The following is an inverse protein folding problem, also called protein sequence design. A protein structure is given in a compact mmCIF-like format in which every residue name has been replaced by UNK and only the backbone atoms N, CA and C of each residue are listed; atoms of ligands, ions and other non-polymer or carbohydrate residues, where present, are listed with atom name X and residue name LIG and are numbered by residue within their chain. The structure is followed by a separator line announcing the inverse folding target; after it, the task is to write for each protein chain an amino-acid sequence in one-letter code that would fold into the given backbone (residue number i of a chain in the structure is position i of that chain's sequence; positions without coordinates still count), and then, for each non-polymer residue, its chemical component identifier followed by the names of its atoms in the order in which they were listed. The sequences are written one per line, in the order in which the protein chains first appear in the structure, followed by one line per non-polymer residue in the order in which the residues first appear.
data_IF_001282955203
#
_entry.id   IF_001282955203
#
_cell.length_a   1.000
_cell.length_b   1.000
_cell.length_c   1.000
_cell.angle_alpha   90.00
_cell.angle_beta   90.00
_cell.angle_gamma   90.00
#
_symmetry.space_group_name_H-M   'P 1'
#
loop_
_entity.id
_entity.type
_entity.pdbx_description
1 polymer ?
#
# COMPACT_ATOMS: atom_id res chain seq x y z
N UNK A 1 2.73 -19.78 0.38
CA UNK A 1 2.91 -18.25 0.20
C UNK A 1 3.57 -18.03 -1.16
N UNK A 2 2.51 -17.23 -2.11
CA UNK A 2 3.23 -16.47 -3.49
C UNK A 2 3.88 -15.42 -3.11
N UNK A 3 4.94 -14.63 -3.63
CA UNK A 3 5.60 -14.09 -3.89
C UNK A 3 5.12 -13.03 -5.63
N UNK A 4 4.80 -11.45 -5.22
CA UNK A 4 4.96 -10.89 -6.55
C UNK A 4 6.33 -10.31 -6.51
N UNK A 5 7.38 -10.60 -7.62
CA UNK A 5 8.17 -9.78 -8.28
C UNK A 5 7.91 -8.34 -8.98
N UNK A 6 8.99 -8.02 -9.29
CA UNK A 6 9.11 -6.65 -10.56
C UNK A 6 7.45 -6.49 -10.55
N UNK A 7 7.15 -5.82 -9.69
CA UNK A 7 6.12 -4.76 -9.92
C UNK A 7 6.74 -3.79 -10.05
N UNK A 8 6.12 -3.03 -11.19
CA UNK A 8 6.40 -1.41 -11.69
C UNK A 8 5.11 -0.24 -11.16
N UNK A 9 5.95 0.60 -10.70
CA UNK A 9 4.90 1.32 -10.27
C UNK A 9 4.79 2.98 -10.70
N UNK A 10 4.08 3.39 -11.26
CA UNK A 10 4.64 4.92 -11.80
C UNK A 10 3.27 6.08 -10.96
N UNK A 11 3.97 6.85 -10.38
CA UNK A 11 2.92 7.76 -10.02
C UNK A 11 2.46 8.76 -11.23
N UNK A 12 0.95 8.62 -11.11
CA UNK A 12 0.77 9.98 -11.85
C UNK A 12 1.05 11.68 -11.12
N UNK A 13 1.51 12.48 -11.77
CA UNK A 13 2.11 13.84 -11.43
C UNK A 13 0.26 13.84 -10.94
N UNK A 14 -0.47 13.98 -11.83
CA UNK A 14 -2.27 14.47 -11.91
C UNK A 14 -2.24 14.30 -10.60
N UNK A 15 -2.55 12.89 -10.09
CA UNK A 15 -3.16 12.36 -9.24
C UNK A 15 -2.19 12.75 -7.73
N UNK A 16 -0.70 12.53 -8.06
CA UNK A 16 -0.27 13.01 -6.84
C UNK A 16 -0.17 14.77 -6.00
N UNK A 17 -0.28 15.28 -7.12
CA UNK A 17 -1.04 17.36 -6.94
C UNK A 17 -2.43 16.89 -6.23
N UNK A 18 -3.11 16.15 -6.58
CA UNK A 18 -4.33 16.34 -6.47
C UNK A 18 -4.52 15.76 -4.84
N UNK A 19 -3.68 14.61 -4.74
CA UNK A 19 -3.85 13.81 -3.48
C UNK A 19 -3.36 14.76 -2.77
N UNK A 20 -2.08 15.30 -2.98
CA UNK A 20 -1.10 16.32 -1.69
C UNK A 20 -2.30 17.76 -1.78
N UNK A 21 -3.03 17.80 -2.34
CA UNK A 21 -3.84 19.17 -2.62
C UNK A 21 -3.32 20.29 -2.36
N UNK A 22 -2.17 20.41 -3.48
CA UNK A 22 -1.33 21.61 -3.58
C UNK A 22 -1.60 22.32 -5.00
N UNK A 23 -1.94 23.92 -4.53
CA UNK A 23 -2.58 24.73 -5.41
C UNK A 23 -0.96 25.10 -6.45
N UNK A 24 -1.76 25.01 -7.65
CA UNK A 24 -0.42 25.47 -8.97
C UNK A 24 0.10 26.74 -8.80
N UNK A 25 -0.66 27.59 -8.01
CA UNK A 25 0.14 29.06 -7.87
C UNK A 25 1.59 28.91 -6.21
N UNK A 26 1.78 27.89 -5.55
CA UNK A 26 2.42 27.98 -4.22
C UNK A 26 3.76 27.16 -4.49
N UNK A 27 3.43 25.94 -5.21
CA UNK A 27 4.79 25.30 -5.72
C UNK A 27 5.22 25.15 -7.12
N UNK A 28 6.29 25.48 -7.20
CA UNK A 28 6.56 24.93 -8.93
C UNK A 28 6.23 23.70 -9.28
N UNK A 29 6.08 23.11 -10.34
CA UNK A 29 5.87 22.11 -11.20
C UNK A 29 6.82 20.92 -11.32
N UNK A 30 8.39 21.68 -11.25
CA UNK A 30 9.57 21.00 -11.00
C UNK A 30 9.49 20.31 -9.85
N UNK A 31 9.27 21.07 -8.86
CA UNK A 31 9.42 20.62 -7.66
C UNK A 31 8.97 19.53 -6.92
N UNK A 32 8.15 19.35 -7.29
CA UNK A 32 6.99 17.84 -7.33
C UNK A 32 7.32 16.80 -8.22
N UNK A 33 7.76 17.37 -9.79
CA UNK A 33 7.71 16.00 -10.55
C UNK A 33 9.45 15.63 -9.77
N UNK A 34 10.43 16.72 -9.56
CA UNK A 34 11.63 15.43 -8.97
C UNK A 34 11.54 15.25 -8.11
N UNK A 35 10.15 15.56 -6.94
CA UNK A 35 10.21 14.34 -5.89
C UNK A 35 9.34 13.18 -6.08
N UNK A 36 8.60 13.36 -7.28
CA UNK A 36 7.71 12.02 -7.91
C UNK A 36 8.71 11.03 -8.28
N UNK A 37 10.24 11.47 -9.53
CA UNK A 37 10.96 10.74 -9.87
C UNK A 37 12.06 10.37 -8.64
N UNK A 38 12.45 11.27 -7.41
CA UNK A 38 12.75 10.79 -6.51
C UNK A 38 12.04 9.14 -5.70
N UNK A 39 10.84 9.46 -5.88
CA UNK A 39 9.94 8.59 -5.28
C UNK A 39 9.85 7.21 -5.83
N UNK A 40 9.68 7.24 -7.04
CA UNK A 40 9.60 6.36 -8.24
C UNK A 40 11.03 5.25 -8.09
N UNK A 41 12.52 6.21 -7.80
CA UNK A 41 13.17 5.26 -8.56
C UNK A 41 13.57 4.66 -6.57
N UNK A 42 13.05 5.30 -5.73
CA UNK A 42 13.32 4.33 -4.35
C UNK A 42 12.42 3.52 -3.82
N UNK A 43 11.34 3.55 -4.21
CA UNK A 43 10.26 2.47 -4.00
C UNK A 43 10.60 1.00 -4.90
N UNK A 44 10.87 -0.17 -3.76
CA UNK A 44 11.58 -1.40 -4.21
C UNK A 44 10.12 -2.67 -3.42
N UNK A 45 9.18 -2.26 -4.61
CA UNK A 45 7.88 -2.46 -4.35
C UNK A 45 7.84 -4.07 -4.14
N UNK A 46 7.37 -4.87 -3.07
CA UNK A 46 7.01 -6.40 -3.01
C UNK A 46 5.84 -6.54 -2.81
N UNK A 47 5.04 -7.86 -2.80
CA UNK A 47 3.82 -8.06 -2.14
C UNK A 47 4.06 -9.79 -2.59
N UNK A 48 3.07 -10.40 -1.13
CA UNK A 48 3.03 -11.17 -1.16
C UNK A 48 1.75 -11.49 -0.46
N UNK A 49 1.04 -13.22 -1.07
CA UNK A 49 -0.37 -13.54 -0.74
C UNK A 49 -0.05 -14.86 -0.24
N UNK A 50 -1.27 -15.62 0.65
CA UNK A 50 -1.52 -16.74 0.49
C UNK A 50 -2.70 -17.68 0.26
N UNK A 51 -3.32 -18.74 -0.26
CA UNK A 51 -4.40 -19.46 -0.43
C UNK A 51 -4.64 -20.14 0.85
N UNK A 52 -5.68 -19.52 1.46
CA UNK A 52 -5.90 -19.90 2.84
C UNK A 52 -7.48 -20.27 2.82
N UNK A 53 -8.05 -21.60 4.11
CA UNK A 53 -9.20 -22.12 3.92
C UNK A 53 -9.84 -21.52 5.12
N UNK A 54 -10.62 -21.43 5.13
CA UNK A 54 -11.48 -21.15 6.33
C UNK A 54 -11.98 -22.82 7.09
N UNK A 55 -11.98 -22.72 8.13
CA UNK A 55 -11.62 -24.20 8.91
C UNK A 55 -13.28 -24.23 9.73
N UNK A 56 -13.32 -22.99 10.66
CA UNK A 56 -14.36 -23.25 11.29
C UNK A 56 -15.38 -21.37 11.14
N UNK A 57 -16.78 -21.64 11.23
CA UNK A 57 -17.64 -20.60 11.03
C UNK A 57 -18.46 -20.50 11.79
N UNK A 58 -18.01 -19.73 12.95
CA UNK A 58 -19.12 -19.54 14.63
C UNK A 58 -19.93 -18.58 14.33
N UNK A 59 -20.62 -18.20 15.53
CA UNK A 59 -21.74 -17.06 15.26
C UNK A 59 -20.91 -15.53 15.11
N UNK A 60 -19.62 -15.87 15.64
CA UNK A 60 -19.12 -14.12 15.81
C UNK A 60 -17.30 -14.09 15.60
N UNK A 61 -17.34 -15.39 15.13
CA UNK A 61 -15.58 -15.83 14.99
C UNK A 61 -15.69 -16.70 13.50
N UNK A 62 -14.36 -16.70 13.13
CA UNK A 62 -13.36 -17.53 11.89
C UNK A 62 -12.43 -17.61 12.35
N UNK A 63 -12.43 -19.56 12.31
CA UNK A 63 -10.91 -19.95 11.77
C UNK A 63 -10.30 -19.76 10.74
N UNK A 64 -9.14 -19.32 10.55
CA UNK A 64 -8.48 -19.62 9.57
C UNK A 64 -6.99 -19.83 9.67
N UNK A 65 -6.41 -20.85 9.21
CA UNK A 65 -5.14 -21.50 9.33
C UNK A 65 -4.87 -21.28 10.46
N UNK A 66 -5.63 -22.00 11.82
CA UNK A 66 -5.52 -22.22 12.90
C UNK A 66 -5.91 -21.41 14.22
N UNK A 67 -5.85 -20.39 12.88
CA UNK A 67 -5.72 -18.83 14.47
C UNK A 67 -7.36 -18.58 13.95
N UNK A 68 -8.09 -17.98 15.08
CA UNK A 68 -9.37 -17.56 15.11
C UNK A 68 -9.26 -16.45 15.40
N UNK A 69 -10.13 -15.70 14.68
CA UNK A 69 -10.22 -14.28 14.57
C UNK A 69 -11.73 -13.99 15.25
N UNK A 70 -11.96 -13.17 16.54
CA UNK A 70 -13.32 -12.78 16.90
C UNK A 70 -13.56 -11.50 16.45
N UNK A 71 -14.79 -11.66 15.50
CA UNK A 71 -14.88 -10.34 14.95
C UNK A 71 -16.33 -10.12 13.94
N UNK A 72 -17.24 -10.27 14.58
CA UNK A 72 -18.80 -10.36 13.89
C UNK A 72 -18.73 -9.51 12.17
N UNK A 73 -17.99 -8.66 11.97
CA UNK A 73 -17.98 -7.78 11.05
C UNK A 73 -17.13 -8.97 9.97
N UNK A 74 -15.85 -9.19 10.21
CA UNK A 74 -15.47 -10.43 9.58
C UNK A 74 -15.80 -11.68 9.22
N UNK A 75 -16.73 -12.60 9.82
CA UNK A 75 -17.77 -13.52 10.17
C UNK A 75 -18.46 -13.47 8.99
N UNK A 76 -19.22 -11.62 8.70
CA UNK A 76 -20.37 -11.66 7.47
C UNK A 76 -19.76 -11.31 7.02
N UNK A 77 -18.67 -11.07 6.49
CA UNK A 77 -17.94 -10.74 5.17
C UNK A 77 -17.58 -12.01 4.82
N UNK A 78 -17.10 -12.95 5.26
CA UNK A 78 -16.82 -14.40 4.90
C UNK A 78 -18.08 -15.52 5.30
N UNK A 79 -19.09 -14.94 5.09
CA UNK A 79 -20.50 -15.97 5.58
C UNK A 79 -20.29 -16.78 4.05
N UNK A 80 -20.50 -16.57 2.69
CA UNK A 80 -20.49 -16.88 1.17
C UNK A 80 -19.01 -17.47 0.91
N UNK A 81 -18.12 -17.28 1.69
CA UNK A 81 -16.90 -17.74 1.05
C UNK A 81 -15.88 -18.81 1.50
N UNK A 82 -15.00 -20.30 1.21
CA UNK A 82 -14.80 -20.82 1.91
C UNK A 82 -13.25 -20.55 1.73
N UNK A 83 -12.30 -19.80 1.14
CA UNK A 83 -11.11 -19.45 1.31
C UNK A 83 -11.00 -18.29 1.02
N UNK A 84 -9.88 -17.47 1.28
CA UNK A 84 -9.29 -16.00 1.41
C UNK A 84 -7.74 -15.68 1.04
N UNK A 85 -7.26 -14.60 0.34
CA UNK A 85 -6.33 -14.43 0.09
C UNK A 85 -5.38 -13.28 0.96
N UNK A 86 -5.31 -13.65 2.10
CA UNK A 86 -4.41 -12.72 3.15
C UNK A 86 -3.26 -12.73 2.20
N UNK A 87 -2.63 -10.96 2.17
CA UNK A 87 -1.68 -10.57 1.66
C UNK A 87 -0.94 -9.56 2.49
N UNK A 88 0.37 -9.57 2.00
CA UNK A 88 1.25 -8.05 2.48
C UNK A 88 1.84 -7.85 1.28
N UNK A 89 1.92 -6.29 1.71
CA UNK A 89 2.43 -5.30 0.54
C UNK A 89 3.38 -4.29 1.20
N UNK A 90 4.57 -4.55 0.41
CA UNK A 90 5.85 -3.88 0.88
C UNK A 90 6.36 -2.14 -0.55
N UNK A 91 6.76 -1.31 -0.29
CA UNK A 91 7.65 -0.43 -0.87
C UNK A 91 8.97 -0.51 -1.21
N UNK A 92 9.47 -1.18 0.60
CA UNK A 92 10.76 -0.87 0.91
C UNK A 92 10.81 0.04 1.88
N UNK A 93 12.13 0.18 2.68
CA UNK A 93 12.71 1.09 3.55
C UNK A 93 13.45 1.98 2.70
N UNK A 94 14.06 2.52 1.34
CA UNK A 94 14.78 3.30 0.97
C UNK A 94 13.60 4.66 0.79
N UNK A 95 12.48 4.89 0.64
CA UNK A 95 11.70 5.86 0.62
C UNK A 95 11.67 6.79 1.54
N UNK A 96 11.30 6.13 2.33
CA UNK A 96 11.12 6.19 4.34
C UNK A 96 12.48 6.89 4.73
N UNK A 97 13.58 5.78 4.68
CA UNK A 97 14.85 6.70 5.21
C UNK A 97 15.22 7.82 4.14
N UNK A 98 14.77 8.05 3.15
CA UNK A 98 15.43 9.21 2.34
C UNK A 98 13.93 10.56 2.77
N UNK A 99 12.73 9.91 3.10
CA UNK A 99 12.22 11.08 3.51
C UNK A 99 12.67 11.35 4.94
N UNK A 100 13.08 10.36 5.91
CA UNK A 100 12.94 11.02 7.13
C UNK A 100 14.93 11.60 7.16
N UNK A 101 15.76 11.76 6.07
CA UNK A 101 16.72 12.30 6.18
C UNK A 101 16.83 14.00 5.51
N UNK A 102 15.51 14.60 5.35
CA UNK A 102 15.48 15.62 5.06
C UNK A 102 15.06 16.71 6.21
N UNK A 103 15.45 17.79 6.05
CA UNK A 103 14.94 18.55 7.83
C UNK A 103 13.76 19.37 7.16
N UNK A 104 13.37 19.06 6.00
CA UNK A 104 11.87 19.71 5.61
C UNK A 104 10.80 19.06 5.85
N UNK A 105 9.72 19.29 6.82
CA UNK A 105 8.94 18.35 7.25
C UNK A 105 8.23 18.35 6.18
N UNK A 106 7.98 19.06 4.96
CA UNK A 106 6.94 19.39 3.85
C UNK A 106 7.05 18.16 3.06
N UNK A 107 8.68 18.39 2.78
CA UNK A 107 8.98 17.63 1.82
C UNK A 107 9.08 15.73 2.10
N UNK A 108 9.17 15.89 3.53
CA UNK A 108 9.13 14.59 4.37
C UNK A 108 7.75 14.01 4.06
N UNK A 109 6.84 15.03 4.41
CA UNK A 109 5.42 14.52 4.30
C UNK A 109 5.25 14.21 2.73
N UNK A 110 5.36 14.99 2.12
CA UNK A 110 5.25 14.79 0.44
C UNK A 110 5.79 13.14 -0.02
N UNK A 111 7.07 12.90 0.21
CA UNK A 111 7.55 11.69 -0.29
C UNK A 111 6.90 10.64 0.63
N UNK A 112 6.86 10.35 1.50
CA UNK A 112 5.57 9.58 2.69
C UNK A 112 4.11 9.41 2.13
N UNK A 113 3.57 10.27 1.71
CA UNK A 113 2.22 10.33 1.14
C UNK A 113 2.40 9.77 -0.59
N UNK A 114 3.67 9.48 -0.98
CA UNK A 114 3.75 9.14 -2.56
C UNK A 114 4.58 7.88 -2.27
N UNK A 115 4.35 7.10 -1.02
CA UNK A 115 4.62 5.75 -0.57
C UNK A 115 3.51 5.48 -0.40
N UNK A 116 2.45 6.13 0.43
CA UNK A 116 1.13 5.10 0.37
C UNK A 116 0.64 5.32 -0.73
N UNK A 117 0.25 6.21 -1.33
CA UNK A 117 0.02 6.23 -3.11
C UNK A 117 1.07 5.15 -3.66
N UNK A 118 1.81 4.63 -3.87
CA UNK A 118 2.59 3.78 -3.98
C UNK A 118 1.89 2.13 -3.68
N UNK A 119 1.67 2.21 -2.52
CA UNK A 119 1.32 1.28 -2.12
C UNK A 119 -0.32 0.68 -2.91
N UNK A 120 -1.28 1.59 -2.49
CA UNK A 120 -2.41 1.51 -3.30
C UNK A 120 -2.30 1.04 -4.50
N UNK A 121 -1.30 1.38 -5.71
CA UNK A 121 -1.34 1.04 -6.73
C UNK A 121 -0.81 -0.60 -7.23
N UNK A 122 0.05 -1.10 -5.84
CA UNK A 122 0.57 -2.78 -5.72
C UNK A 122 -0.77 -3.36 -5.33
N UNK A 123 -1.36 -2.70 -4.57
CA UNK A 123 -2.72 -3.65 -4.27
C UNK A 123 -3.51 -4.67 -5.37
N UNK A 124 -3.78 -3.54 -6.27
CA UNK A 124 -4.33 -3.50 -7.73
C UNK A 124 -3.29 -5.04 -8.47
N UNK A 125 -2.53 -5.47 -8.41
CA UNK A 125 -1.73 -6.48 -8.68
C UNK A 125 -2.09 -8.17 -7.69
N UNK A 126 -2.96 -7.54 -6.46
CA UNK A 126 -3.58 -8.75 -6.10
C UNK A 126 -5.09 -9.04 -6.23
N UNK A 127 -5.78 -7.65 -7.05
CA UNK A 127 -6.91 -7.85 -7.31
C UNK A 127 -7.40 -9.03 -8.75
#
# INVERSE_FOLDING_TARGET
MYVLNNISIKLSPEKVIKGLRLNKGKYSSSDIQELIETAESLVRPKACYEVVYISEKGKDKVKIDGITFSSRVLRKNLDKVERIFPYIITIGKPLEDKASSFNDLLKQYYLESMGDMAIGLIEKYLE
#
